data_IF_511441633745
#
_entry.id   IF_511441633745
#
_cell.length_a   1.000
_cell.length_b   1.000
_cell.length_c   1.000
_cell.angle_alpha   90.00
_cell.angle_beta   90.00
_cell.angle_gamma   90.00
#
_symmetry.space_group_name_H-M   'P 1'
#
loop_
_entity.id
_entity.type
_entity.pdbx_description
1 polymer ?
#
# COMPACT_ATOMS: atom_id res chain seq x y z
N UNK A 1 -27.21 7.26 22.61
CA UNK A 1 -26.32 9.14 22.08
C UNK A 1 -25.03 9.01 22.84
N UNK A 2 -24.33 8.40 22.25
CA UNK A 2 -22.84 8.48 22.57
C UNK A 2 -21.74 7.72 21.14
N UNK A 3 -22.39 7.09 20.39
CA UNK A 3 -21.25 6.52 19.34
C UNK A 3 -21.36 7.00 18.44
N UNK A 4 -21.63 8.42 17.73
CA UNK A 4 -21.61 9.04 16.65
C UNK A 4 -20.22 10.10 16.70
N UNK A 5 -19.99 10.47 18.12
CA UNK A 5 -18.71 11.44 18.15
C UNK A 5 -17.25 10.47 18.40
N UNK A 6 -17.02 9.63 18.14
CA UNK A 6 -15.92 8.68 18.27
C UNK A 6 -15.21 8.62 16.80
N UNK A 7 -16.29 8.13 15.98
CA UNK A 7 -15.93 8.05 14.37
C UNK A 7 -15.21 9.45 13.47
N UNK A 8 -15.72 10.54 14.14
CA UNK A 8 -15.59 11.51 13.72
C UNK A 8 -14.37 12.08 14.20
N UNK A 9 -13.87 11.55 15.72
CA UNK A 9 -12.66 12.43 15.98
C UNK A 9 -11.34 11.30 15.40
N UNK A 10 -11.55 10.41 15.03
CA UNK A 10 -10.49 9.35 14.27
C UNK A 10 -10.48 9.89 12.79
N UNK A 11 -11.60 10.12 12.03
CA UNK A 11 -10.92 10.96 10.84
C UNK A 11 -10.58 12.00 10.51
N UNK A 12 -10.92 12.70 11.54
CA UNK A 12 -10.43 14.27 11.75
C UNK A 12 -8.83 14.01 12.13
N UNK A 13 -8.42 12.94 13.20
CA UNK A 13 -6.85 12.96 13.44
C UNK A 13 -5.99 12.23 12.19
N UNK A 14 -6.97 11.08 11.35
CA UNK A 14 -6.57 10.55 9.74
C UNK A 14 -6.18 11.69 9.21
N UNK A 15 -6.94 12.51 9.18
CA UNK A 15 -6.82 14.07 7.97
C UNK A 15 -5.79 14.70 8.25
N UNK A 16 -5.79 15.06 9.65
CA UNK A 16 -4.68 15.90 10.09
C UNK A 16 -3.03 15.08 10.03
N UNK A 17 -3.34 14.19 9.56
CA UNK A 17 -1.88 13.18 9.60
C UNK A 17 -1.60 13.36 8.28
N UNK A 18 -2.59 13.25 6.84
CA UNK A 18 -2.67 13.44 5.83
C UNK A 18 -1.96 14.56 5.28
N UNK A 19 -2.61 15.61 5.85
CA UNK A 19 -1.88 16.81 5.51
C UNK A 19 -1.07 17.37 6.42
N UNK A 20 -0.68 16.92 6.97
CA UNK A 20 1.24 17.25 7.71
C UNK A 20 2.54 16.54 6.99
N UNK A 21 1.98 14.57 6.45
CA UNK A 21 2.28 14.16 5.78
C UNK A 21 3.00 14.81 4.69
N UNK A 22 1.83 15.34 3.28
CA UNK A 22 1.93 15.82 2.52
C UNK A 22 2.93 17.46 2.60
N UNK A 23 2.38 18.50 3.60
CA UNK A 23 2.35 19.91 3.34
C UNK A 23 3.29 20.36 4.23
N UNK A 24 3.52 19.43 5.94
CA UNK A 24 4.47 19.86 6.72
C UNK A 24 3.34 19.97 7.18
N UNK A 25 3.93 20.49 8.85
CA UNK A 25 2.83 21.55 10.00
C UNK A 25 2.06 22.48 9.63
N UNK A 26 2.46 22.95 8.41
CA UNK A 26 2.30 24.56 8.23
C UNK A 26 1.07 24.19 7.17
N UNK A 27 0.95 23.34 6.71
CA UNK A 27 0.00 22.27 5.83
C UNK A 27 -1.93 22.49 6.81
N UNK A 28 -1.73 22.33 7.98
CA UNK A 28 -2.96 22.32 8.58
C UNK A 28 -3.09 23.54 8.90
N UNK A 29 -2.15 24.79 8.76
CA UNK A 29 -3.23 26.42 8.72
C UNK A 29 -3.48 26.75 7.23
N UNK A 30 -3.60 26.29 6.51
CA UNK A 30 -3.99 26.20 5.14
C UNK A 30 -5.23 25.92 4.73
N UNK A 31 -6.07 27.13 4.11
CA UNK A 31 -7.24 26.41 3.26
C UNK A 31 -7.20 25.33 2.16
N UNK A 32 -8.42 24.73 2.08
CA UNK A 32 -8.75 23.92 0.87
C UNK A 32 -8.02 24.53 -0.59
N UNK A 33 -8.10 25.22 -0.81
CA UNK A 33 -7.85 25.89 -1.78
C UNK A 33 -6.03 26.32 -1.83
N UNK A 34 -5.64 26.73 -0.82
CA UNK A 34 -4.24 26.53 -1.09
C UNK A 34 -3.52 25.54 -1.03
N UNK A 35 -3.67 24.42 -0.41
CA UNK A 35 -3.87 23.09 -0.39
C UNK A 35 -3.88 22.01 -1.70
N UNK A 36 -4.62 22.88 -2.56
CA UNK A 36 -4.62 21.98 -3.68
C UNK A 36 -4.23 22.39 -4.82
N UNK A 37 -4.07 24.22 -4.76
CA UNK A 37 -3.45 24.86 -5.38
C UNK A 37 -2.00 24.58 -5.32
N UNK A 38 -1.40 23.97 -4.17
CA UNK A 38 0.20 23.75 -4.21
C UNK A 38 0.57 22.47 -4.52
N UNK A 39 -0.49 21.44 -5.66
CA UNK A 39 -0.06 20.76 -5.39
C UNK A 39 1.16 20.46 -6.44
N UNK A 40 2.32 20.75 -6.19
CA UNK A 40 3.84 19.97 -6.27
C UNK A 40 3.57 18.22 -6.30
N UNK A 41 2.74 17.95 -6.31
CA UNK A 41 2.97 16.10 -6.15
C UNK A 41 4.32 15.84 -6.41
N UNK A 42 5.12 15.60 -6.27
CA UNK A 42 6.59 15.04 -6.39
C UNK A 42 6.43 13.75 -7.62
N UNK A 43 6.39 14.09 -8.77
CA UNK A 43 6.25 13.42 -9.75
C UNK A 43 6.68 11.68 -9.54
N UNK A 44 5.97 10.71 -9.44
CA UNK A 44 6.40 9.56 -9.17
C UNK A 44 7.38 9.33 -9.79
N UNK A 45 8.53 8.63 -9.10
CA UNK A 45 9.91 8.18 -10.18
C UNK A 45 9.17 7.59 -11.12
N UNK A 46 9.54 7.15 -12.17
CA UNK A 46 9.51 6.41 -13.21
C UNK A 46 9.47 5.01 -12.44
N UNK A 47 8.42 4.04 -13.14
CA UNK A 47 8.32 2.72 -12.38
C UNK A 47 9.49 1.84 -12.20
N UNK A 48 10.96 1.87 -11.21
CA UNK A 48 11.94 1.00 -11.20
C UNK A 48 11.44 0.26 -10.86
N UNK A 49 11.92 -1.09 -11.57
CA UNK A 49 11.26 -2.81 -11.22
C UNK A 49 13.13 -2.62 -10.42
N UNK A 50 12.34 -2.94 -9.11
CA UNK A 50 13.69 -3.93 -8.53
C UNK A 50 13.43 -5.24 -7.76
N UNK A 51 14.43 -6.16 -8.11
CA UNK A 51 14.80 -7.32 -8.24
C UNK A 51 15.51 -7.67 -7.05
N UNK A 52 15.34 -8.37 -6.01
CA UNK A 52 16.00 -8.71 -4.94
C UNK A 52 15.65 -10.16 -5.20
N UNK A 53 17.11 -11.25 -4.51
CA UNK A 53 17.19 -12.64 -5.02
C UNK A 53 18.29 -12.63 -3.87
N UNK A 54 18.07 -13.94 -3.13
CA UNK A 54 18.29 -14.48 -1.76
C UNK A 54 17.87 -16.33 -1.78
N UNK A 55 18.99 -16.61 -1.20
CA UNK A 55 18.95 -18.21 -0.94
C UNK A 55 18.17 -18.60 0.06
N UNK A 56 17.46 -17.82 1.52
CA UNK A 56 16.51 -17.70 2.08
C UNK A 56 15.33 -16.99 2.45
N UNK A 57 14.34 -17.57 2.86
CA UNK A 57 13.09 -16.65 3.07
C UNK A 57 13.62 -15.86 4.78
N UNK A 58 14.23 -15.72 4.92
CA UNK A 58 15.15 -14.85 6.32
C UNK A 58 15.34 -13.54 5.75
N UNK A 59 16.37 -13.68 5.13
CA UNK A 59 17.29 -12.81 4.10
C UNK A 59 16.47 -12.04 3.34
N UNK A 60 15.93 -12.79 2.12
CA UNK A 60 14.64 -12.06 1.53
C UNK A 60 14.04 -11.15 2.76
N UNK A 61 13.09 -11.57 3.50
CA UNK A 61 12.22 -10.71 4.42
C UNK A 61 12.68 -9.84 4.93
N UNK A 62 14.57 -9.72 5.39
CA UNK A 62 14.73 -8.83 5.82
C UNK A 62 15.15 -7.27 5.06
N UNK A 63 15.59 -7.88 3.83
CA UNK A 63 15.85 -7.14 2.93
C UNK A 63 14.62 -6.24 2.32
N UNK A 64 13.34 -7.40 2.43
CA UNK A 64 12.11 -6.33 1.75
C UNK A 64 11.19 -6.04 2.73
N UNK A 65 11.63 -6.04 4.13
CA UNK A 65 11.14 -5.22 5.19
C UNK A 65 11.10 -3.81 5.11
N UNK A 66 11.38 -3.25 4.52
CA UNK A 66 11.51 -1.56 4.67
C UNK A 66 10.61 -1.21 2.96
N UNK A 67 10.39 -1.83 1.91
CA UNK A 67 8.69 -2.02 1.22
C UNK A 67 7.72 -2.33 1.66
N UNK A 68 7.72 -2.95 2.82
CA UNK A 68 6.28 -3.82 2.84
C UNK A 68 5.59 -3.48 4.22
N UNK A 69 6.77 -3.29 5.11
CA UNK A 69 6.50 -2.40 6.67
C UNK A 69 6.76 -1.02 6.57
N UNK A 70 5.98 -0.42 7.65
CA UNK A 70 5.81 0.60 8.02
C UNK A 70 6.15 0.51 9.30
N UNK A 71 7.39 0.21 9.94
CA UNK A 71 7.64 1.19 11.73
C UNK A 71 7.79 2.09 12.10
N UNK A 72 6.52 2.34 13.20
CA UNK A 72 6.28 4.08 13.68
C UNK A 72 7.33 5.11 13.94
N UNK A 73 8.63 4.51 14.04
CA UNK A 73 9.99 5.58 14.08
C UNK A 73 10.12 5.72 12.82
N UNK A 74 10.28 5.07 11.47
CA UNK A 74 10.17 5.13 10.06
C UNK A 74 9.33 6.03 9.57
N UNK A 75 8.79 6.99 9.96
CA UNK A 75 7.95 8.28 9.00
C UNK A 75 8.45 8.20 7.56
N UNK A 76 8.86 7.44 6.94
CA UNK A 76 9.23 7.40 5.55
C UNK A 76 7.95 6.96 5.04
N UNK A 77 7.12 8.02 4.55
CA UNK A 77 6.30 7.34 3.44
C UNK A 77 6.55 6.66 2.67
N UNK A 78 5.36 5.77 2.84
CA UNK A 78 5.12 4.37 1.92
C UNK A 78 6.18 4.42 0.30
N UNK A 79 7.46 3.73 -0.11
CA UNK A 79 7.65 3.69 -0.88
C UNK A 79 6.22 3.71 -1.76
N UNK A 80 6.28 4.11 -2.71
CA UNK A 80 4.92 3.74 -3.57
C UNK A 80 5.07 2.34 -4.69
N UNK A 81 5.15 1.45 -3.83
CA UNK A 81 4.95 -0.10 -3.97
C UNK A 81 3.50 -0.62 -4.88
N UNK A 82 3.61 -0.46 -5.77
CA UNK A 82 2.44 -0.80 -6.34
C UNK A 82 1.89 -1.97 -6.80
N UNK A 83 3.04 -3.49 -6.47
CA UNK A 83 2.76 -4.75 -7.12
C UNK A 83 4.18 -5.32 -6.48
N UNK A 84 4.20 -6.01 -5.28
CA UNK A 84 5.29 -7.10 -5.60
C UNK A 84 4.99 -8.60 -6.03
N UNK A 85 5.96 -8.96 -6.48
CA UNK A 85 6.03 -10.32 -6.73
C UNK A 85 6.75 -11.66 -5.82
N UNK A 86 6.14 -12.48 -5.10
CA UNK A 86 7.29 -13.44 -4.58
C UNK A 86 7.50 -15.00 -5.60
N UNK A 87 8.47 -14.83 -6.40
CA UNK A 87 8.65 -16.12 -7.08
C UNK A 87 9.61 -17.19 -6.06
N UNK A 88 8.94 -18.70 -5.95
CA UNK A 88 9.88 -19.35 -5.38
C UNK A 88 10.62 -20.08 -6.73
N UNK A 89 11.40 -21.00 -6.02
CA UNK A 89 12.03 -21.81 -7.31
C UNK A 89 11.36 -23.16 -6.87
N UNK A 90 11.29 -23.97 -8.11
CA UNK A 90 10.64 -25.30 -8.24
C UNK A 90 10.99 -26.07 -7.07
N UNK A 91 9.70 -26.71 -6.24
CA UNK A 91 10.08 -27.40 -5.50
C UNK A 91 8.77 -28.49 -5.40
N UNK A 92 9.04 -29.83 -5.30
CA UNK A 92 7.90 -30.78 -5.20
C UNK A 92 7.05 -30.71 -4.23
N UNK A 93 7.24 -29.97 -3.24
CA UNK A 93 6.21 -29.38 -2.19
C UNK A 93 5.25 -28.53 -2.66
N UNK A 94 5.09 -27.63 -3.81
CA UNK A 94 4.06 -27.01 -4.11
C UNK A 94 3.59 -26.96 -5.55
N UNK A 95 2.01 -27.22 -5.62
CA UNK A 95 2.26 -27.83 -7.11
C UNK A 95 2.30 -26.36 -7.87
N UNK A 96 2.48 -26.47 -8.92
CA UNK A 96 3.15 -25.85 -10.42
C UNK A 96 1.50 -25.12 -10.68
N UNK A 97 2.04 -24.20 -11.24
CA UNK A 97 0.85 -22.79 -11.69
C UNK A 97 0.47 -21.99 -11.01
N UNK A 98 0.33 -22.50 -9.37
CA UNK A 98 -0.68 -21.46 -8.36
C UNK A 98 0.22 -20.22 -8.08
N UNK A 99 -0.56 -18.90 -8.26
CA UNK A 99 -0.31 -17.88 -8.02
C UNK A 99 -1.32 -17.53 -6.73
N UNK A 100 -0.54 -17.09 -5.76
CA UNK A 100 -1.21 -16.59 -4.76
C UNK A 100 -1.34 -15.54 -4.63
N UNK A 101 -2.34 -14.39 -4.59
CA UNK A 101 -2.28 -12.86 -4.97
C UNK A 101 -3.07 -12.39 -3.34
N UNK A 102 -2.16 -11.70 -2.99
CA UNK A 102 -2.79 -10.80 -1.43
C UNK A 102 -3.34 -9.50 -2.09
N UNK A 103 -4.58 -8.98 -1.45
CA UNK A 103 -4.87 -7.73 -1.89
C UNK A 103 -5.70 -7.36 -1.06
N UNK A 104 -5.37 -5.54 -0.70
CA UNK A 104 -5.44 -4.92 -0.12
C UNK A 104 -7.44 -5.27 0.43
N UNK A 105 -6.95 -4.85 2.03
CA UNK A 105 -8.74 -5.25 2.58
C UNK A 105 -9.72 -3.83 2.42
N UNK A 106 -10.62 -4.09 3.00
CA UNK A 106 -12.04 -3.49 2.62
C UNK A 106 -12.05 -2.51 3.42
N UNK A 107 -10.92 -1.71 3.24
CA UNK A 107 -11.34 -0.20 4.44
C UNK A 107 -11.79 0.56 3.83
N UNK A 108 -12.27 0.40 2.29
CA UNK A 108 -12.46 1.31 1.25
C UNK A 108 -13.26 1.37 -0.09
N UNK A 109 -14.48 1.66 0.24
CA UNK A 109 -15.19 1.13 -1.57
C UNK A 109 -14.27 1.46 -2.56
N UNK A 110 -13.37 0.67 -2.73
CA UNK A 110 -11.98 1.53 -3.60
C UNK A 110 -12.48 1.01 -5.44
N UNK A 111 -12.73 1.74 -6.10
CA UNK A 111 -12.78 1.42 -7.23
C UNK A 111 -11.63 0.82 -7.79
N UNK A 112 -10.62 1.10 -7.55
CA UNK A 112 -8.97 0.38 -7.92
C UNK A 112 -8.83 -1.15 -7.19
N UNK A 113 -9.67 -1.59 -6.22
CA UNK A 113 -9.95 -2.56 -5.97
C UNK A 113 -10.71 -3.46 -6.74
N UNK A 114 -11.77 -2.80 -7.47
CA UNK A 114 -12.67 -3.36 -7.85
C UNK A 114 -12.13 -3.54 -9.48
N UNK A 115 -11.69 -2.74 -9.83
CA UNK A 115 -10.39 -3.07 -11.19
C UNK A 115 -9.47 -3.97 -11.06
N UNK A 116 -8.66 -4.27 -9.87
CA UNK A 116 -7.55 -5.03 -9.89
C UNK A 116 -7.97 -6.39 -10.08
N UNK A 117 -9.12 -6.56 -9.02
CA UNK A 117 -9.91 -7.77 -9.10
C UNK A 117 -10.32 -8.45 -10.31
N UNK A 118 -10.82 -7.80 -11.42
CA UNK A 118 -10.97 -8.22 -12.63
C UNK A 118 -9.70 -8.50 -13.54
N UNK A 119 -8.84 -7.78 -13.58
CA UNK A 119 -7.41 -7.79 -13.81
C UNK A 119 -6.77 -9.23 -13.67
N UNK A 120 -7.02 -9.69 -12.14
CA UNK A 120 -7.09 -10.82 -11.99
C UNK A 120 -7.28 -11.92 -12.22
N UNK A 121 -8.88 -11.92 -12.48
CA UNK A 121 -9.80 -12.89 -12.59
C UNK A 121 -9.42 -13.08 -14.06
N UNK A 122 -9.20 -12.18 -15.16
CA UNK A 122 -8.68 -12.30 -16.30
C UNK A 122 -7.48 -13.23 -16.42
N UNK A 123 -6.43 -13.72 -15.65
CA UNK A 123 -5.14 -14.06 -15.62
C UNK A 123 -5.43 -15.15 -15.24
N UNK A 124 -5.92 -15.33 -14.08
CA UNK A 124 -6.23 -16.36 -13.18
C UNK A 124 -6.71 -17.58 -13.22
N UNK A 125 -7.63 -18.89 -13.13
CA UNK A 125 -8.29 -19.74 -13.20
C UNK A 125 -9.07 -20.12 -11.90
N UNK A 126 -8.40 -19.42 -10.94
CA UNK A 126 -8.91 -19.75 -9.54
C UNK A 126 -8.24 -18.74 -8.49
N UNK A 127 -9.17 -18.47 -7.89
CA UNK A 127 -8.55 -17.42 -6.66
C UNK A 127 -9.53 -17.88 -5.45
N UNK A 128 -8.77 -17.69 -4.23
CA UNK A 128 -8.62 -18.39 -2.48
C UNK A 128 -8.38 -16.66 -2.02
N UNK A 129 -9.63 -16.59 -1.72
CA UNK A 129 -9.35 -15.15 -0.46
C UNK A 129 -9.43 -15.60 0.55
N UNK A 130 -8.73 -15.02 1.71
CA UNK A 130 -8.73 -14.92 3.25
C UNK A 130 -9.44 -14.15 4.28
#
# INVERSE_FOLDING_TARGET
MAAENAEDGEMVQMAKEKIRAIYGEEGLKKKYRELVGARDFPEIPDKERKTLTHDTAKELSESIKCYIRSDEENLSSWPLVKKVTITLPQSPALPERIVLVDMPGGGDVNKQRSEMWKEVLSVFHGLICY
#
